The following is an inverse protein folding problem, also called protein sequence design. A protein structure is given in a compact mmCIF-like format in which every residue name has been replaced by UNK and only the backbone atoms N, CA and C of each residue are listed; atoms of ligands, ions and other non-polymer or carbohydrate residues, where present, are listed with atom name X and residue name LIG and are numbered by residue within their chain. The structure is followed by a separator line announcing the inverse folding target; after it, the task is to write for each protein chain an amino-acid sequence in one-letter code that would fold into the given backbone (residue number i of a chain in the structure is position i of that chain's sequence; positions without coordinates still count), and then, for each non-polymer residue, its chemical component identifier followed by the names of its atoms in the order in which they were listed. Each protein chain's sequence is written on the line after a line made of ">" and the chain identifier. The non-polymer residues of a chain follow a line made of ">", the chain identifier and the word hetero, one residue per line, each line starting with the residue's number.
data_IF_266157513242
#
_entry.id   IF_266157513242
#
_cell.length_a   1.000
_cell.length_b   1.000
_cell.length_c   1.000
_cell.angle_alpha   90.00
_cell.angle_beta   90.00
_cell.angle_gamma   90.00
#
_symmetry.space_group_name_H-M   'P 1'
#
loop_
_entity.id
_entity.type
_entity.pdbx_description
1 polymer ?
#
# COMPACT_ATOMS: atom_id res chain seq x y z
N UNK A 1 -3.98 -6.33 -5.45
CA UNK A 1 -4.57 -6.28 -4.07
C UNK A 1 -6.23 -5.80 -4.53
N UNK A 2 -7.26 -6.98 -4.08
CA UNK A 2 -8.66 -6.76 -4.35
C UNK A 2 -9.19 -6.88 -5.70
N UNK A 3 -8.47 -6.98 -6.48
CA UNK A 3 -8.99 -6.62 -7.94
C UNK A 3 -10.94 -7.87 -8.57
N UNK A 4 -10.01 -8.95 -8.36
CA UNK A 4 -11.05 -9.68 -8.05
C UNK A 4 -12.83 -9.80 -7.00
N UNK A 5 -12.10 -9.29 -6.15
CA UNK A 5 -13.48 -9.03 -5.19
C UNK A 5 -14.17 -7.64 -5.38
N UNK A 6 -13.43 -6.73 -5.88
CA UNK A 6 -13.75 -5.50 -6.35
C UNK A 6 -14.63 -5.42 -7.95
N UNK A 7 -13.77 -6.16 -8.45
CA UNK A 7 -14.95 -6.51 -10.00
C UNK A 7 -16.20 -7.05 -9.70
N UNK A 8 -16.33 -8.29 -8.85
CA UNK A 8 -17.27 -9.10 -8.67
C UNK A 8 -18.23 -8.15 -7.91
N UNK A 9 -17.68 -7.16 -6.89
CA UNK A 9 -19.22 -6.24 -6.26
C UNK A 9 -19.24 -5.59 -7.27
N UNK A 10 -17.92 -4.57 -7.66
CA UNK A 10 -19.08 -3.70 -8.93
C UNK A 10 -19.81 -4.38 -9.83
N UNK A 11 -19.86 -5.41 -10.37
CA UNK A 11 -20.43 -6.04 -10.98
C UNK A 11 -22.25 -6.29 -10.31
N UNK A 12 -22.29 -6.90 -8.52
CA UNK A 12 -23.29 -6.92 -7.83
C UNK A 12 -24.19 -5.84 -7.66
N UNK A 13 -23.34 -4.81 -7.84
CA UNK A 13 -23.61 -3.36 -7.47
C UNK A 13 -24.23 -2.66 -9.20
N UNK A 14 -23.77 -3.34 -9.90
CA UNK A 14 -24.30 -2.87 -11.32
C UNK A 14 -25.62 -3.21 -12.00
N UNK A 15 -26.54 -5.00 -11.29
CA UNK A 15 -27.60 -5.22 -11.30
C UNK A 15 -28.49 -4.42 -10.59
N UNK A 16 -28.22 -4.03 -9.37
CA UNK A 16 -29.33 -2.81 -8.80
C UNK A 16 -29.74 -1.59 -9.37
N UNK A 17 -28.12 -1.15 -10.40
CA UNK A 17 -28.61 0.17 -10.97
C UNK A 17 -29.83 -0.37 -11.67
N UNK A 18 -30.74 -1.09 -12.58
CA UNK A 18 -31.32 -1.50 -13.40
C UNK A 18 -32.61 -1.62 -12.24
N UNK A 19 -32.88 -1.66 -11.32
CA UNK A 19 -34.23 -1.19 -10.73
C UNK A 19 -34.50 -0.02 -10.01
N UNK A 20 -35.71 -0.13 -9.93
CA UNK A 20 -36.40 1.53 -9.65
C UNK A 20 -36.70 1.59 -8.16
N UNK A 21 -36.22 0.63 -7.28
CA UNK A 21 -36.43 0.29 -5.66
C UNK A 21 -35.86 -1.12 -5.51
N UNK A 22 -35.15 -0.95 -4.37
CA UNK A 22 -35.17 -2.60 -3.18
C UNK A 22 -35.82 -3.27 -3.22
N UNK A 23 -36.23 -4.30 -3.21
CA UNK A 23 -37.40 -5.19 -3.38
C UNK A 23 -36.81 -7.01 -2.54
N UNK A 24 -37.41 -7.29 -1.86
CA UNK A 24 -37.03 -8.62 -1.21
C UNK A 24 -36.63 -9.34 -2.36
N UNK A 25 -37.04 -9.51 -2.96
CA UNK A 25 -36.87 -10.48 -4.20
C UNK A 25 -35.49 -9.96 -5.31
N UNK A 26 -35.46 -8.88 -5.56
CA UNK A 26 -34.19 -8.26 -6.41
C UNK A 26 -32.87 -7.81 -5.39
N UNK A 27 -32.84 -7.98 -3.96
CA UNK A 27 -31.73 -7.73 -3.12
C UNK A 27 -31.09 -9.27 -3.08
N UNK A 28 -31.90 -10.58 -3.08
CA UNK A 28 -31.73 -12.08 -2.90
C UNK A 28 -30.92 -12.14 -4.18
N UNK A 29 -31.08 -12.30 -5.05
CA UNK A 29 -29.98 -12.15 -6.17
C UNK A 29 -28.77 -11.35 -6.37
N UNK A 30 -28.56 -10.18 -6.14
CA UNK A 30 -27.30 -9.22 -5.48
C UNK A 30 -26.77 -9.94 -4.27
N UNK A 31 -27.30 -10.22 -3.28
CA UNK A 31 -26.86 -10.75 -2.14
C UNK A 31 -26.13 -12.05 -2.32
N UNK A 32 -26.56 -12.92 -3.06
CA UNK A 32 -26.18 -14.25 -3.43
C UNK A 32 -24.44 -14.09 -4.09
N UNK A 33 -24.56 -12.88 -5.26
CA UNK A 33 -23.30 -12.49 -5.74
C UNK A 33 -22.46 -11.82 -4.95
N UNK A 34 -22.86 -10.82 -4.14
CA UNK A 34 -21.48 -10.21 -3.32
C UNK A 34 -21.21 -11.59 -2.21
N UNK A 35 -22.31 -12.76 -1.33
CA UNK A 35 -21.55 -13.88 -0.91
C UNK A 35 -20.65 -14.68 -1.41
N UNK A 36 -20.60 -14.55 -2.88
CA UNK A 36 -20.18 -15.71 -3.90
C UNK A 36 -18.92 -14.99 -4.07
N UNK A 37 -18.66 -13.39 -3.48
CA UNK A 37 -17.16 -12.67 -4.52
C UNK A 37 -16.78 -12.72 -3.36
N UNK A 38 -17.54 -13.07 -1.79
CA UNK A 38 -16.79 -12.72 -0.64
C UNK A 38 -16.04 -14.29 -0.58
N UNK A 39 -16.91 -15.17 -0.25
CA UNK A 39 -16.10 -16.63 -0.51
C UNK A 39 -14.65 -16.55 -1.38
N UNK A 40 -15.05 -16.56 -2.89
CA UNK A 40 -14.03 -16.69 -3.84
C UNK A 40 -12.92 -15.65 -3.20
N UNK A 41 -12.47 -14.90 -2.12
CA UNK A 41 -11.88 -13.90 -1.83
C UNK A 41 -11.29 -14.09 -0.86
N UNK A 42 -11.58 -15.93 -0.55
CA UNK A 42 -10.98 -16.32 0.92
C UNK A 42 -11.56 -16.20 2.02
N UNK A 43 -12.57 -15.15 2.41
CA UNK A 43 -13.54 -14.66 3.46
C UNK A 43 -14.02 -15.40 4.16
N UNK A 44 -13.64 -15.58 5.68
CA UNK A 44 -14.40 -16.98 6.38
C UNK A 44 -15.73 -16.57 6.33
N UNK A 45 -16.57 -18.25 6.67
CA UNK A 45 -17.98 -18.27 5.66
C UNK A 45 -18.98 -17.66 6.66
N UNK A 46 -18.39 -17.94 8.23
CA UNK A 46 -19.44 -17.23 9.51
C UNK A 46 -19.44 -14.94 9.30
N UNK A 47 -18.20 -14.73 8.47
CA UNK A 47 -18.55 -13.10 8.62
C UNK A 47 -19.13 -13.12 7.32
N UNK A 48 -18.66 -14.32 6.70
CA UNK A 48 -19.64 -13.27 5.15
C UNK A 48 -21.59 -13.67 5.28
N UNK A 49 -21.63 -14.81 5.98
CA UNK A 49 -23.15 -15.33 6.58
C UNK A 49 -23.84 -14.01 7.52
N UNK A 50 -22.37 -13.76 8.61
CA UNK A 50 -23.60 -12.00 9.12
C UNK A 50 -22.94 -11.23 8.49
N UNK A 51 -22.59 -10.96 7.59
CA UNK A 51 -22.37 -9.85 6.49
C UNK A 51 -23.18 -9.69 5.40
N UNK A 52 -23.75 -10.90 5.28
CA UNK A 52 -24.98 -10.28 3.99
C UNK A 52 -26.36 -10.26 4.58
N UNK A 53 -26.44 -11.01 5.73
CA UNK A 53 -27.55 -11.03 6.69
C UNK A 53 -27.96 -9.32 7.27
N UNK A 54 -26.46 -8.79 7.63
CA UNK A 54 -26.61 -7.03 7.84
C UNK A 54 -26.89 -6.60 6.78
N UNK A 55 -26.33 -6.38 5.74
CA UNK A 55 -26.45 -5.72 3.94
C UNK A 55 -28.02 -6.16 4.22
N UNK A 56 -28.63 -7.36 4.35
CA UNK A 56 -29.81 -7.68 3.78
C UNK A 56 -31.36 -7.05 4.77
N UNK A 57 -30.71 -6.52 5.87
CA UNK A 57 -31.84 -6.27 6.81
C UNK A 57 -31.92 -4.65 6.66
N UNK A 58 -30.35 -4.19 6.67
CA UNK A 58 -30.52 -2.68 6.31
C UNK A 58 -31.19 -2.16 5.01
N UNK A 59 -30.57 -3.04 4.08
CA UNK A 59 -31.45 -2.70 2.65
C UNK A 59 -32.73 -2.74 2.49
N UNK A 60 -33.36 -4.00 3.59
CA UNK A 60 -34.70 -3.94 3.89
C UNK A 60 -35.33 -2.42 4.44
N UNK A 61 -34.93 -2.12 5.40
CA UNK A 61 -35.39 -1.45 6.36
C UNK A 61 -34.94 0.06 5.94
N UNK A 62 -34.16 0.22 5.13
CA UNK A 62 -34.03 1.52 4.55
C UNK A 62 -35.46 1.92 3.90
N UNK A 63 -35.86 3.16 4.70
CA UNK A 63 -37.15 3.77 3.59
C UNK A 63 -36.48 4.09 2.81
N UNK A 64 -36.43 4.11 1.22
CA UNK A 64 -35.92 4.78 0.30
C UNK A 64 -35.76 5.80 0.03
N UNK A 65 -35.21 7.00 0.49
CA UNK A 65 -35.09 8.61 0.62
C UNK A 65 -35.53 8.64 -0.71
N UNK A 66 -36.71 9.01 -0.92
CA UNK A 66 -37.26 9.21 -2.42
C UNK A 66 -35.67 10.16 -3.79
N UNK A 67 -35.08 10.63 -3.33
CA UNK A 67 -33.77 11.22 -3.80
C UNK A 67 -32.77 10.40 -4.01
N UNK A 68 -32.61 9.44 -3.44
CA UNK A 68 -31.52 8.14 -3.71
C UNK A 68 -31.51 7.68 -4.48
N UNK A 69 -30.68 7.00 -5.64
CA UNK A 69 -30.71 5.78 -6.47
C UNK A 69 -30.49 4.71 -5.50
N UNK A 70 -30.89 3.37 -5.43
CA UNK A 70 -31.14 2.31 -5.08
C UNK A 70 -29.76 1.80 -5.47
N UNK A 71 -28.97 2.04 -6.37
CA UNK A 71 -27.37 1.90 -6.15
C UNK A 71 -26.75 2.37 -5.18
N UNK A 72 -27.11 3.68 -5.28
CA UNK A 72 -26.11 4.40 -4.15
C UNK A 72 -26.50 4.27 -2.93
N UNK A 73 -27.81 3.97 -2.76
CA UNK A 73 -28.27 3.42 -1.41
C UNK A 73 -27.63 2.09 -0.42
N UNK A 74 -27.36 0.85 -1.80
CA UNK A 74 -26.71 0.07 -1.64
C UNK A 74 -25.34 -0.17 -1.31
N UNK A 75 -24.64 0.67 -1.82
CA UNK A 75 -23.38 0.65 -2.29
C UNK A 75 -22.80 1.58 -0.69
N UNK A 76 -23.28 2.62 -0.31
CA UNK A 76 -23.43 2.94 1.43
C UNK A 76 -23.47 2.40 1.93
N UNK A 77 -24.44 1.23 1.93
CA UNK A 77 -24.88 0.11 3.15
C UNK A 77 -23.36 -0.82 3.20
N UNK A 78 -23.02 -1.27 2.06
CA UNK A 78 -22.10 -1.96 1.56
C UNK A 78 -20.72 -1.20 2.10
N UNK A 79 -20.94 -0.24 2.24
CA UNK A 79 -19.39 0.44 2.24
C UNK A 79 -19.30 0.63 3.90
N UNK A 80 -20.81 0.88 4.79
CA UNK A 80 -20.66 0.76 6.09
C UNK A 80 -20.52 -0.05 7.08
N UNK A 81 -20.85 -1.61 5.94
CA UNK A 81 -20.81 -2.64 6.78
C UNK A 81 -19.55 -2.96 6.54
N UNK A 82 -18.89 -3.41 5.80
CA UNK A 82 -17.22 -3.35 5.01
C UNK A 82 -16.53 -2.74 6.13
N UNK A 83 -16.47 -1.35 6.59
CA UNK A 83 -16.17 -0.42 7.42
C UNK A 83 -16.31 -1.34 9.04
N UNK A 84 -17.15 -2.09 9.56
CA UNK A 84 -17.64 -2.91 10.41
C UNK A 84 -17.06 -3.69 10.86
N UNK A 85 -16.72 -4.57 9.55
CA UNK A 85 -15.78 -5.65 10.08
C UNK A 85 -13.98 -5.12 9.71
N UNK A 86 -13.70 -4.19 9.13
CA UNK A 86 -12.55 -3.62 9.36
C UNK A 86 -11.81 -2.79 10.75
N UNK A 87 -12.96 -2.94 11.50
CA UNK A 87 -12.86 -1.67 12.18
C UNK A 87 -12.95 -0.19 11.56
N UNK A 88 -13.64 0.54 12.38
CA UNK A 88 -14.22 1.74 11.90
C UNK A 88 -12.62 3.06 11.96
N UNK A 89 -12.14 2.54 13.15
CA UNK A 89 -11.01 3.77 13.54
C UNK A 89 -9.95 3.18 13.39
N UNK A 90 -9.19 3.89 12.75
CA UNK A 90 -7.42 3.49 12.55
C UNK A 90 -6.42 3.15 13.64
N UNK A 91 -5.98 1.98 13.58
CA UNK A 91 -5.16 1.38 15.17
C UNK A 91 -3.84 2.01 14.96
N UNK A 92 -3.50 2.67 15.64
CA UNK A 92 -2.14 3.64 15.99
C UNK A 92 -1.09 2.90 16.54
N UNK A 93 0.06 3.17 16.41
CA UNK A 93 1.06 2.14 17.49
C UNK A 93 1.37 3.66 18.46
N UNK A 94 1.93 2.68 19.90
CA UNK A 94 2.83 3.86 20.88
C UNK A 94 3.46 4.56 20.45
N UNK A 95 3.12 6.12 21.00
CA UNK A 95 4.76 7.00 20.23
C UNK A 95 4.92 7.40 21.46
N UNK A 96 4.22 7.24 22.78
CA UNK A 96 4.46 8.51 24.25
C UNK A 96 5.63 8.18 24.53
N UNK A 97 6.15 6.47 24.48
CA UNK A 97 7.06 6.21 25.14
C UNK A 97 8.74 6.64 24.79
N UNK A 98 9.27 6.22 25.83
CA UNK A 98 11.24 6.67 25.13
C UNK A 98 11.70 5.80 25.92
N UNK A 99 12.40 4.71 26.01
CA UNK A 99 12.47 3.79 24.09
C UNK A 99 10.91 3.52 24.33
N UNK A 100 10.38 3.72 23.44
CA UNK A 100 9.28 2.23 22.87
C UNK A 100 9.62 0.92 22.30
N UNK A 101 9.62 -0.05 22.90
CA UNK A 101 10.05 -1.38 22.76
C UNK A 101 8.69 -2.26 21.29
N UNK A 102 8.95 -2.67 20.42
CA UNK A 102 7.78 -3.13 19.53
C UNK A 102 8.37 -4.25 19.56
N UNK A 103 7.60 -6.24 19.40
CA UNK A 103 7.96 -7.21 19.59
C UNK A 103 7.29 -7.55 18.01
N UNK A 104 7.84 -8.02 17.48
CA UNK A 104 7.60 -8.72 16.07
C UNK A 104 7.25 -10.02 16.35
N UNK A 105 6.11 -10.66 15.89
CA UNK A 105 5.89 -12.11 16.34
C UNK A 105 5.41 -12.65 15.42
N UNK A 106 5.47 -13.79 14.90
CA UNK A 106 4.84 -15.16 13.51
C UNK A 106 5.44 -15.71 13.22
N UNK A 107 5.09 -16.87 12.26
CA UNK A 107 5.79 -17.77 11.98
C UNK A 107 6.62 -17.65 10.56
N UNK A 108 7.68 -18.96 10.54
CA UNK A 108 8.24 -18.37 9.26
C UNK A 108 7.99 -18.22 8.23
N UNK A 109 8.96 -17.18 7.47
CA UNK A 109 8.50 -17.58 6.47
C UNK A 109 7.33 -15.87 6.41
N UNK A 110 6.77 -15.27 7.07
CA UNK A 110 5.54 -14.66 7.05
C UNK A 110 6.24 -13.06 7.03
N UNK A 111 7.74 -12.66 6.61
CA UNK A 111 8.55 -11.60 6.39
C UNK A 111 8.64 -10.83 7.41
N UNK A 112 8.55 -11.35 8.85
CA UNK A 112 8.85 -10.46 10.29
C UNK A 112 10.37 -9.51 10.26
N UNK A 113 11.18 -9.87 9.68
CA UNK A 113 12.84 -9.33 9.38
C UNK A 113 12.88 -8.35 8.49
N UNK A 114 12.06 -8.59 7.64
CA UNK A 114 11.59 -7.67 6.02
C UNK A 114 10.68 -6.78 6.72
N UNK A 115 9.95 -6.89 7.39
CA UNK A 115 8.76 -5.85 8.22
C UNK A 115 9.57 -4.97 9.49
N UNK A 116 10.04 -5.63 10.09
CA UNK A 116 10.85 -4.85 11.01
C UNK A 116 12.09 -3.45 10.29
N UNK A 117 12.76 -4.14 8.83
CA UNK A 117 13.08 -3.11 8.43
C UNK A 117 12.52 -1.64 8.07
N UNK A 118 11.15 -2.25 7.21
CA UNK A 118 9.92 -1.36 6.44
C UNK A 118 9.31 -0.46 7.76
N UNK A 119 9.21 -0.91 8.80
CA UNK A 119 9.01 -0.10 9.92
C UNK A 119 9.96 0.79 10.52
N UNK A 120 11.11 0.70 10.85
CA UNK A 120 12.07 1.38 11.30
C UNK A 120 12.51 2.75 10.31
N UNK A 121 12.09 2.31 8.81
CA UNK A 121 12.89 3.02 7.58
C UNK A 121 10.80 3.59 7.92
N UNK A 122 9.61 3.80 7.99
CA UNK A 122 8.60 4.46 8.64
C UNK A 122 8.47 5.33 9.66
N UNK A 123 9.42 4.74 10.51
CA UNK A 123 9.42 5.51 11.66
C UNK A 123 10.25 6.85 11.29
N UNK A 124 11.86 6.52 10.58
CA UNK A 124 12.56 7.27 10.76
C UNK A 124 11.92 8.65 9.76
N UNK A 125 11.67 8.29 9.05
CA UNK A 125 11.28 9.05 7.65
C UNK A 125 9.99 9.64 7.86
N UNK A 126 8.71 9.14 8.73
CA UNK A 126 7.37 9.46 8.81
C UNK A 126 7.19 10.28 10.21
N UNK A 127 8.45 9.59 10.85
CA UNK A 127 7.66 10.34 12.53
C UNK A 127 9.07 10.74 13.08
N UNK A 128 9.94 10.84 12.32
CA UNK A 128 11.59 11.30 12.81
C UNK A 128 11.95 10.96 13.82
N UNK A 129 12.15 9.09 14.14
CA UNK A 129 12.28 8.99 14.97
C UNK A 129 13.82 8.10 14.78
N UNK A 130 14.64 7.58 15.96
CA UNK A 130 15.57 7.36 16.07
C UNK A 130 15.45 5.19 16.34
N UNK A 131 15.21 4.56 15.40
CA UNK A 131 15.17 2.97 15.98
C UNK A 131 16.48 2.44 15.90
N UNK A 132 15.91 1.46 16.80
CA UNK A 132 17.65 0.65 17.04
C UNK A 132 16.31 -1.17 15.98
N UNK A 133 17.48 -1.97 15.60
CA UNK A 133 17.02 -3.37 14.75
C UNK A 133 17.44 -4.40 16.54
N UNK A 134 17.25 -5.08 16.61
CA UNK A 134 17.26 -6.21 17.65
C UNK A 134 17.20 -7.57 16.97
N UNK A 135 18.54 -8.48 16.89
CA UNK A 135 18.54 -9.71 16.41
C UNK A 135 18.03 -10.64 17.21
N UNK A 136 16.89 -11.04 17.92
CA UNK A 136 16.38 -12.34 19.34
C UNK A 136 15.98 -13.37 17.79
N UNK A 137 15.92 -13.44 16.80
CA UNK A 137 16.26 -14.72 16.01
C UNK A 137 17.73 -15.35 16.05
N UNK A 138 18.17 -16.26 17.20
CA UNK A 138 19.64 -16.75 17.26
C UNK A 138 19.00 -17.65 16.73
N UNK A 139 18.69 -18.52 16.41
CA UNK A 139 18.27 -20.11 15.63
C UNK A 139 18.96 -20.07 14.08
N UNK A 140 18.97 -18.90 13.57
CA UNK A 140 19.45 -18.75 12.02
C UNK A 140 20.46 -17.61 11.94
N UNK A 141 21.37 -18.20 11.59
CA UNK A 141 22.61 -17.07 11.47
C UNK A 141 22.32 -16.13 9.94
N UNK A 142 21.74 -17.03 9.32
CA UNK A 142 21.40 -16.18 8.10
C UNK A 142 20.69 -14.96 8.96
N UNK A 143 19.46 -15.16 9.15
CA UNK A 143 18.47 -13.85 9.84
C UNK A 143 19.02 -12.98 10.37
N UNK A 144 20.23 -13.35 11.28
CA UNK A 144 20.84 -11.88 12.20
C UNK A 144 21.76 -11.22 10.96
N UNK A 145 22.73 -12.06 10.05
CA UNK A 145 22.88 -11.01 9.34
C UNK A 145 22.02 -10.31 7.69
N UNK A 146 21.00 -10.63 7.59
CA UNK A 146 19.84 -10.39 7.21
C UNK A 146 19.86 -9.01 7.60
N UNK A 147 19.23 -8.90 9.34
CA UNK A 147 19.18 -7.69 9.72
C UNK A 147 20.33 -6.97 10.22
N UNK A 148 21.42 -7.40 9.87
CA UNK A 148 22.94 -6.58 10.08
C UNK A 148 23.21 -5.59 8.07
N UNK A 149 22.26 -6.37 7.59
CA UNK A 149 22.73 -6.00 6.22
C UNK A 149 21.49 -5.05 5.67
N UNK A 150 20.47 -4.99 6.63
CA UNK A 150 19.47 -4.05 6.15
C UNK A 150 19.39 -2.64 7.00
N UNK A 151 19.80 -2.87 8.18
CA UNK A 151 20.58 -1.94 9.32
C UNK A 151 21.37 -1.25 8.73
N UNK A 152 22.39 -1.94 7.70
CA UNK A 152 23.71 -0.81 6.76
C UNK A 152 22.58 -0.09 5.90
N UNK A 153 21.70 -1.08 5.29
CA UNK A 153 21.02 -0.45 4.04
C UNK A 153 20.62 0.60 4.23
N UNK A 154 20.15 1.19 5.43
CA UNK A 154 18.82 2.24 6.05
C UNK A 154 20.06 3.20 7.19
N UNK A 155 21.04 2.91 7.17
CA UNK A 155 21.69 3.37 7.98
C UNK A 155 21.13 3.32 9.70
N UNK A 156 20.60 2.43 10.04
CA UNK A 156 20.27 2.41 11.43
C UNK A 156 20.45 0.89 11.87
N UNK A 157 21.38 1.17 13.68
CA UNK A 157 21.85 0.56 14.28
C UNK A 157 21.15 -0.41 14.51
N UNK A 158 21.98 -1.81 14.62
CA UNK A 158 21.55 -3.37 15.14
C UNK A 158 22.47 -3.45 15.79
N UNK A 159 21.57 -3.93 17.03
CA UNK A 159 22.05 -4.20 18.54
C UNK A 159 21.89 -6.16 18.37
N UNK A 160 23.35 -6.89 18.18
CA UNK A 160 23.75 -8.66 18.39
C UNK A 160 24.06 -9.00 19.70
N UNK A 161 24.14 -10.37 19.61
CA UNK A 161 25.29 -11.16 21.15
C UNK A 161 25.46 -12.29 20.30
N UNK A 162 25.26 -12.48 18.69
CA UNK A 162 25.34 -13.69 18.36
C UNK A 162 24.31 -14.63 18.77
N UNK A 163 24.57 -15.74 18.93
CA UNK A 163 23.77 -16.87 18.89
C UNK A 163 23.51 -17.25 20.40
N UNK A 164 23.44 -16.44 21.28
CA UNK A 164 23.57 -16.89 22.99
C UNK A 164 22.25 -16.85 23.50
N UNK A 165 21.22 -15.84 23.97
CA UNK A 165 20.46 -15.78 24.38
C UNK A 165 18.87 -14.93 24.05
N UNK A 166 18.03 -15.27 23.46
CA UNK A 166 17.29 -14.17 22.62
C UNK A 166 16.38 -12.96 23.94
N UNK A 167 16.42 -13.62 25.43
CA UNK A 167 15.82 -12.88 26.30
C UNK A 167 17.22 -11.82 26.46
N UNK A 168 18.25 -12.37 26.96
CA UNK A 168 19.13 -11.44 27.32
C UNK A 168 19.10 -10.46 26.24
N UNK A 169 19.65 -10.65 25.12
CA UNK A 169 19.77 -9.83 23.97
C UNK A 169 18.43 -8.82 23.52
N UNK A 170 17.45 -9.18 23.95
CA UNK A 170 16.35 -7.96 23.92
C UNK A 170 16.15 -7.18 25.20
N UNK A 171 16.71 -8.03 26.40
CA UNK A 171 17.15 -6.93 27.56
C UNK A 171 18.49 -6.19 27.16
N UNK A 172 19.17 -6.71 27.06
CA UNK A 172 20.37 -5.61 26.96
C UNK A 172 20.33 -4.25 25.88
N UNK A 173 19.29 -4.59 24.76
CA UNK A 173 19.13 -3.98 23.66
C UNK A 173 18.05 -2.80 24.80
N UNK A 174 17.63 -2.53 25.37
CA UNK A 174 17.07 -1.55 26.69
C UNK A 174 18.10 -0.70 26.79
N UNK A 175 19.21 -0.74 27.40
CA UNK A 175 20.56 -0.25 28.13
C UNK A 175 20.91 0.26 26.81
N UNK A 176 21.29 -0.44 25.99
CA UNK A 176 22.22 0.31 24.78
C UNK A 176 21.07 1.06 23.65
N UNK A 177 20.11 1.45 24.06
CA UNK A 177 19.08 2.36 23.36
C UNK A 177 19.07 3.41 24.12
N UNK A 178 19.37 3.44 25.28
CA UNK A 178 19.34 4.18 25.95
C UNK A 178 20.76 5.01 26.13
N UNK A 179 21.81 4.72 26.09
CA UNK A 179 22.94 4.93 26.25
C UNK A 179 23.43 5.65 24.85
N UNK A 180 23.00 5.25 23.76
CA UNK A 180 22.71 6.00 21.85
C UNK A 180 21.72 6.80 22.31
N UNK A 181 20.97 6.93 22.86
CA UNK A 181 19.75 7.99 22.19
C UNK A 181 18.91 7.45 21.61
N UNK A 182 18.66 6.11 21.40
CA UNK A 182 17.53 5.82 20.25
C UNK A 182 16.10 5.96 20.98
N UNK A 183 15.54 6.17 20.49
CA UNK A 183 13.94 6.21 20.62
C UNK A 183 13.19 5.36 20.90
N UNK A 184 13.19 4.03 19.67
CA UNK A 184 12.60 3.33 19.25
C UNK A 184 13.62 1.73 19.31
N UNK A 185 12.76 0.33 19.63
CA UNK A 185 13.52 -0.56 19.96
C UNK A 185 12.63 -2.06 18.95
N UNK A 186 13.25 -2.22 17.96
CA UNK A 186 12.73 -3.33 17.05
C UNK A 186 13.00 -4.48 17.31
N UNK A 187 12.46 -5.22 18.30
CA UNK A 187 12.71 -6.77 18.21
C UNK A 187 12.62 -7.83 17.16
N UNK A 188 13.21 -8.50 16.54
CA UNK A 188 13.03 -9.16 15.59
C UNK A 188 13.00 -10.74 16.30
N UNK A 189 12.13 -11.38 16.56
CA UNK A 189 12.43 -12.81 17.37
C UNK A 189 12.23 -13.70 16.56
N UNK A 190 12.77 -15.19 16.77
CA UNK A 190 12.36 -16.23 15.94
C UNK A 190 10.82 -16.72 15.80
N UNK A 191 11.05 -17.28 14.00
CA UNK A 191 10.02 -18.10 13.66
C UNK A 191 9.73 -19.62 13.46
N UNK A 192 9.12 -20.19 13.85
CA UNK A 192 8.93 -21.59 13.30
C UNK A 192 7.57 -21.89 12.06
N UNK A 193 8.06 -22.79 11.63
CA UNK A 193 6.46 -23.47 10.59
C UNK A 193 5.19 -23.65 11.05
N UNK A 194 4.79 -23.60 12.83
CA UNK A 194 3.73 -24.06 13.59
C UNK A 194 3.99 -23.25 14.87
N UNK A 195 2.97 -23.01 15.63
CA UNK A 195 3.13 -22.44 16.89
C UNK A 195 3.21 -23.88 17.53
N UNK A 196 4.58 -23.86 18.25
CA UNK A 196 4.63 -25.13 19.51
C UNK A 196 5.24 -24.28 20.73
N UNK A 197 5.21 -24.67 21.75
CA UNK A 197 5.47 -24.47 23.09
C UNK A 197 6.80 -23.80 23.30
N UNK A 198 7.79 -24.49 22.99
CA UNK A 198 9.31 -23.66 23.15
C UNK A 198 9.16 -22.56 22.13
N UNK A 199 8.44 -22.11 21.14
CA UNK A 199 8.24 -21.04 20.50
C UNK A 199 7.47 -20.10 21.81
N UNK A 200 6.23 -20.29 22.06
CA UNK A 200 5.87 -19.18 22.56
C UNK A 200 6.12 -19.23 24.07
N UNK A 201 6.84 -20.32 24.94
CA UNK A 201 7.92 -20.21 26.05
C UNK A 201 8.71 -18.99 26.07
N UNK A 202 9.28 -18.95 24.67
CA UNK A 202 10.44 -18.02 24.48
C UNK A 202 10.07 -16.79 24.48
N UNK A 203 9.39 -16.00 23.50
CA UNK A 203 8.81 -15.12 23.43
C UNK A 203 7.66 -14.64 24.18
N UNK A 204 6.87 -15.70 25.80
CA UNK A 204 6.31 -15.20 26.76
C UNK A 204 7.63 -14.16 27.80
N UNK A 205 8.58 -15.39 27.60
CA UNK A 205 10.25 -14.52 28.74
C UNK A 205 10.39 -13.64 28.08
N UNK A 206 10.74 -13.56 26.60
CA UNK A 206 11.03 -12.07 26.19
C UNK A 206 9.85 -11.06 26.83
N UNK A 207 8.40 -10.55 26.44
CA UNK A 207 7.66 -10.62 26.66
C UNK A 207 7.49 -10.12 28.37
N UNK A 208 7.58 -11.10 29.31
CA UNK A 208 7.74 -10.91 30.74
C UNK A 208 8.99 -9.95 31.33
N UNK A 209 9.86 -9.64 30.26
CA UNK A 209 11.47 -9.38 31.04
C UNK A 209 11.46 -8.02 30.33
N UNK A 210 11.01 -7.80 28.80
CA UNK A 210 11.25 -6.73 28.23
C UNK A 210 9.77 -6.13 28.17
N UNK A 211 9.14 -6.45 28.53
CA UNK A 211 7.02 -5.43 28.55
C UNK A 211 7.11 -4.58 27.29
N UNK A 212 7.39 -4.85 26.41
CA UNK A 212 7.18 -4.59 24.59
C UNK A 212 6.14 -3.57 24.95
N UNK A 213 5.85 -2.48 24.64
CA UNK A 213 4.75 -1.52 24.15
C UNK A 213 3.66 -2.19 23.06
N UNK A 214 4.22 -2.68 22.46
CA UNK A 214 3.25 -3.46 21.41
C UNK A 214 3.98 -4.67 21.11
N UNK A 215 3.19 -5.47 20.69
CA UNK A 215 3.37 -7.11 20.37
C UNK A 215 2.45 -7.09 19.12
N UNK A 216 3.33 -7.21 17.87
CA UNK A 216 2.55 -7.33 16.48
C UNK A 216 2.91 -8.32 15.84
N UNK A 217 1.52 -9.23 15.53
CA UNK A 217 1.82 -10.51 14.90
C UNK A 217 1.87 -10.17 13.35
N UNK A 218 2.90 -10.67 12.84
CA UNK A 218 3.87 -10.54 10.89
C UNK A 218 2.65 -11.81 10.33
N UNK A 219 1.34 -11.59 9.80
CA UNK A 219 1.03 -12.65 8.98
C UNK A 219 1.16 -12.08 7.39
N UNK A 220 1.43 -13.27 6.59
CA UNK A 220 1.31 -13.59 5.44
C UNK A 220 -0.41 -13.65 4.82
N UNK A 221 -0.71 -12.70 4.09
CA UNK A 221 -1.73 -12.45 3.77
C UNK A 221 -2.21 -13.61 2.70
N UNK A 222 -1.44 -13.97 2.18
CA UNK A 222 -1.96 -15.33 1.84
C UNK A 222 -1.95 -16.41 2.20
N UNK A 223 -2.03 -16.88 3.61
CA UNK A 223 -2.25 -18.01 4.14
C UNK A 223 -4.00 -18.29 4.31
N UNK A 224 -4.99 -17.23 4.03
CA UNK A 224 -6.10 -17.46 3.74
C UNK A 224 -6.30 -17.59 5.19
N UNK A 225 -7.56 -18.89 5.42
CA UNK A 225 -7.95 -18.56 6.47
C UNK A 225 -7.93 -19.41 7.74
N UNK A 226 -6.17 -19.71 7.56
CA UNK A 226 -5.19 -20.51 8.67
C UNK A 226 -5.11 -19.11 9.71
N UNK A 227 -4.83 -18.19 9.21
CA UNK A 227 -4.02 -16.74 9.38
C UNK A 227 -5.18 -16.78 10.61
N UNK A 228 -6.56 -17.23 10.94
CA UNK A 228 -7.15 -16.76 11.98
C UNK A 228 -6.88 -17.50 13.24
N UNK A 229 -6.20 -18.96 12.84
CA UNK A 229 -6.14 -19.59 13.62
C UNK A 229 -4.75 -19.20 13.98
N UNK A 230 -3.59 -18.65 13.54
CA UNK A 230 -2.62 -18.36 13.51
C UNK A 230 -2.68 -16.78 14.72
N UNK A 231 -3.79 -16.13 14.25
CA UNK A 231 -3.66 -15.14 15.25
C UNK A 231 -4.17 -15.69 16.64
N UNK A 232 -4.99 -16.38 17.02
CA UNK A 232 -5.57 -16.65 18.17
C UNK A 232 -4.88 -17.96 18.92
N UNK A 233 -4.19 -18.93 18.08
CA UNK A 233 -3.01 -19.41 18.90
C UNK A 233 -1.98 -18.51 19.40
N UNK A 234 -1.72 -17.25 18.61
CA UNK A 234 -0.59 -16.48 19.49
C UNK A 234 -1.18 -15.97 20.32
N UNK A 235 -2.24 -15.54 20.10
CA UNK A 235 -3.07 -14.08 21.50
C UNK A 235 -3.75 -15.59 22.77
N UNK A 236 -3.71 -16.61 22.67
CA UNK A 236 -4.33 -17.51 23.93
C UNK A 236 -2.83 -17.23 24.45
N UNK A 237 -1.46 -17.00 24.15
CA UNK A 237 -0.39 -17.29 25.34
C UNK A 237 0.52 -15.55 25.02
N UNK A 238 0.15 -14.52 24.34
CA UNK A 238 0.56 -13.25 23.76
C UNK A 238 -0.44 -12.21 23.80
N UNK A 239 -0.26 -11.06 24.47
CA UNK A 239 -1.16 -9.95 24.85
C UNK A 239 -0.99 -8.58 23.57
N UNK A 240 -1.56 -9.95 22.25
CA UNK A 240 -1.24 -9.27 20.83
C UNK A 240 -1.90 -7.91 21.01
N UNK A 241 -1.14 -6.37 20.90
CA UNK A 241 -1.35 -5.10 20.34
C UNK A 241 -2.46 -5.09 19.13
N UNK A 242 -1.39 -5.83 17.72
CA UNK A 242 -2.19 -5.39 16.83
C UNK A 242 -1.87 -6.39 15.89
N UNK A 243 -1.95 -6.65 14.29
CA UNK A 243 -1.14 -7.54 13.01
C UNK A 243 -0.68 -6.17 12.13
N UNK A 244 0.12 -6.97 11.67
CA UNK A 244 0.82 -6.62 9.98
C UNK A 244 0.72 -7.36 9.39
N UNK A 245 -0.31 -7.48 8.00
CA UNK A 245 -0.23 -8.17 7.43
C UNK A 245 0.71 -7.84 5.84
N UNK A 246 1.24 -8.82 5.66
CA UNK A 246 2.70 -8.90 4.03
C UNK A 246 2.03 -9.45 3.17
N UNK A 247 2.79 -9.30 1.83
CA UNK A 247 2.45 -9.70 0.59
C UNK A 247 0.97 -9.58 -0.06
N UNK A 248 0.44 -8.17 0.41
CA UNK A 248 -0.85 -7.97 0.22
C UNK A 248 -0.50 -7.67 -1.40
N UNK A 249 0.34 -7.01 -2.28
CA UNK A 249 0.62 -6.93 -3.41
C UNK A 249 0.76 -7.82 -4.14
N UNK A 250 0.72 -9.30 -3.82
CA UNK A 250 0.36 -10.96 -4.51
C UNK A 250 -0.82 -11.01 -4.21
N UNK A 251 -1.68 -10.88 -3.20
CA UNK A 251 -2.55 -11.17 -3.04
C UNK A 251 -4.29 -10.09 -3.49
N UNK A 252 -4.85 -11.09 -4.04
CA UNK A 252 -5.71 -10.29 -5.14
C UNK A 252 -6.82 -10.61 -4.16
N UNK A 253 -7.27 -11.69 -3.39
CA UNK A 253 -8.09 -12.30 -2.78
C UNK A 253 -8.82 -10.84 -1.41
N UNK A 254 -8.01 -10.91 -0.27
CA UNK A 254 -7.88 -9.88 0.64
C UNK A 254 -8.63 -10.38 1.82
N UNK A 255 -9.01 -11.99 1.81
CA UNK A 255 -9.98 -12.02 2.70
C UNK A 255 -9.98 -12.39 3.91
N UNK A 256 -8.05 -12.29 4.15
CA UNK A 256 -7.41 -12.10 5.73
C UNK A 256 -7.95 -10.70 6.59
N UNK A 257 -7.69 -10.42 5.82
CA UNK A 257 -7.93 -8.43 5.75
C UNK A 257 -9.41 -8.41 6.62
N UNK A 258 -10.10 -8.40 6.04
CA UNK A 258 -11.69 -8.79 6.08
C UNK A 258 -12.59 -9.39 7.47
N UNK A 259 -11.30 -10.83 7.51
CA UNK A 259 -12.04 -11.63 8.84
C UNK A 259 -11.24 -11.38 10.15
N UNK A 260 -9.95 -11.04 9.62
CA UNK A 260 -8.64 -11.02 11.09
C UNK A 260 -9.44 -10.13 12.05
N UNK A 261 -9.97 -9.59 11.83
CA UNK A 261 -10.48 -8.00 13.02
C UNK A 261 -11.60 -8.01 13.40
N UNK A 262 -12.76 -9.04 12.68
CA UNK A 262 -14.15 -9.36 12.93
C UNK A 262 -13.84 -10.62 14.20
N UNK A 263 -13.22 -11.09 13.66
CA UNK A 263 -13.00 -12.55 14.80
C UNK A 263 -12.36 -12.49 15.54
N UNK A 264 -11.23 -11.88 15.38
CA UNK A 264 -9.89 -12.16 16.87
C UNK A 264 -10.47 -10.86 17.75
N UNK A 265 -11.11 -9.83 17.22
CA UNK A 265 -11.10 -8.19 17.89
C UNK A 265 -9.33 -7.78 17.91
N UNK A 266 -8.62 -8.55 17.23
CA UNK A 266 -7.05 -7.64 17.11
C UNK A 266 -6.93 -6.72 16.06
N UNK A 267 -6.93 -5.59 16.08
CA UNK A 267 -6.46 -4.64 15.02
C UNK A 267 -5.25 -4.87 13.77
N UNK A 268 -5.92 -4.72 13.09
CA UNK A 268 -4.73 -4.45 11.75
C UNK A 268 -4.06 -3.09 11.78
N UNK A 269 -2.98 -2.95 11.74
CA UNK A 269 -2.06 -1.69 12.17
C UNK A 269 -1.06 -1.47 10.79
N UNK A 270 -1.12 -2.46 10.06
CA UNK A 270 0.01 -2.07 8.97
C UNK A 270 -0.26 -2.96 7.82
N UNK A 271 0.09 -2.69 6.65
CA UNK A 271 -0.20 -3.35 5.44
C UNK A 271 0.91 -3.51 4.76
N UNK A 272 2.06 -4.68 4.34
CA UNK A 272 2.79 -4.36 3.43
C UNK A 272 2.40 -4.67 1.86
N UNK A 273 2.58 -3.16 1.06
CA UNK A 273 2.11 -2.96 0.15
C UNK A 273 3.02 -3.65 -1.24
N UNK A 274 4.18 -4.16 -1.11
CA UNK A 274 5.51 -4.21 -2.22
C UNK A 274 6.73 -5.00 -1.35
N UNK A 275 7.55 -5.41 -1.87
CA UNK A 275 9.14 -5.95 -1.41
C UNK A 275 9.55 -4.91 -1.41
N UNK A 276 9.37 -3.81 -1.65
CA UNK A 276 10.79 -2.02 -1.27
C UNK A 276 9.90 -2.13 0.16
N UNK A 277 11.06 -1.04 0.30
CA UNK A 277 11.75 -1.22 1.84
C UNK A 277 10.51 0.53 2.42
N UNK A 278 10.18 1.05 1.65
CA UNK A 278 8.86 2.01 1.33
C UNK A 278 7.85 1.70 1.12
N UNK A 279 7.31 0.02 1.11
CA UNK A 279 6.08 -0.68 1.05
C UNK A 279 5.87 -1.16 2.34
N UNK A 280 5.50 -0.07 3.17
CA UNK A 280 4.56 -0.99 4.73
C UNK A 280 3.90 0.66 4.86
N UNK A 281 2.41 0.82 4.68
CA UNK A 281 1.68 1.62 4.79
C UNK A 281 0.46 1.19 6.05
N UNK A 282 0.12 2.23 6.95
CA UNK A 282 -0.29 2.12 8.30
C UNK A 282 -2.23 1.66 7.65
N UNK A 283 -2.64 0.86 8.27
CA UNK A 283 -3.93 0.43 7.91
C UNK A 283 -4.94 1.67 8.27
N UNK A 284 -5.50 1.60 7.27
CA UNK A 284 -6.60 2.46 6.91
C UNK A 284 -7.92 2.22 6.31
N UNK A 285 -8.90 1.99 7.27
CA UNK A 285 -10.10 0.91 7.03
C UNK A 285 -11.39 2.05 6.36
N UNK A 286 -10.95 3.20 5.81
CA UNK A 286 -11.80 3.91 5.04
C UNK A 286 -11.06 3.67 3.88
N UNK A 287 -9.23 3.79 2.93
CA UNK A 287 -8.97 3.75 2.15
C UNK A 287 -9.15 2.11 1.93
N UNK A 288 -8.93 1.36 2.71
CA UNK A 288 -9.42 -0.04 2.18
C UNK A 288 -10.90 -0.24 1.52
N UNK A 289 -11.81 0.03 2.04
CA UNK A 289 -13.26 0.27 1.64
C UNK A 289 -13.19 0.58 0.47
N UNK A 290 -12.87 1.90 -0.01
CA UNK A 290 -12.95 2.62 -1.20
C UNK A 290 -12.05 1.71 -1.99
N UNK A 291 -10.69 0.99 -1.51
CA UNK A 291 -10.04 0.01 -2.88
C UNK A 291 -10.97 -1.56 -2.62
N UNK A 292 -11.83 -1.70 -1.97
CA UNK A 292 -12.29 -3.06 -2.00
C UNK A 292 -13.86 -2.52 -3.30
N UNK A 293 -14.50 -1.51 -2.92
CA UNK A 293 -15.71 -1.10 -4.11
C UNK A 293 -15.35 -0.14 -5.06
N UNK A 294 -14.05 -0.62 -5.39
CA UNK A 294 -13.42 0.11 -6.52
C UNK A 294 -13.41 2.00 -7.07
N UNK A 295 -13.85 2.23 -5.89
CA UNK A 295 -13.54 3.51 -5.70
C UNK A 295 -12.23 4.35 -5.80
N UNK A 296 -11.39 3.59 -5.99
CA UNK A 296 -9.66 4.47 -6.29
C UNK A 296 -9.47 4.80 -4.37
N UNK A 297 -8.24 4.99 -4.91
CA UNK A 297 -7.62 5.65 -3.54
C UNK A 297 -6.60 7.16 -3.71
N UNK A 298 -7.54 8.07 -3.74
CA UNK A 298 -7.03 9.58 -4.02
C UNK A 298 -5.98 9.97 -3.15
N UNK A 299 -5.95 9.57 -1.84
CA UNK A 299 -5.67 9.98 -1.27
C UNK A 299 -4.33 9.55 -0.66
N UNK A 300 -4.00 7.99 -1.27
CA UNK A 300 -2.52 7.15 -1.69
C UNK A 300 -2.07 8.02 -2.28
N UNK A 301 -2.57 8.40 -3.60
CA UNK A 301 -2.50 8.91 -4.87
C UNK A 301 -1.27 10.40 -3.94
N UNK A 302 -2.02 11.13 -3.96
CA UNK A 302 -1.68 12.68 -3.32
C UNK A 302 -0.57 12.42 -2.28
N UNK A 303 -0.82 11.01 -1.54
CA UNK A 303 0.55 11.27 -0.32
C UNK A 303 1.79 10.47 -1.12
N UNK A 304 1.47 9.95 -2.30
CA UNK A 304 2.63 9.19 -3.09
C UNK A 304 3.24 10.44 -3.44
N UNK A 305 2.17 11.54 -4.30
CA UNK A 305 3.11 13.17 -4.96
C UNK A 305 3.60 13.18 -3.92
N UNK A 306 3.31 13.69 -3.05
CA UNK A 306 3.80 14.57 -1.80
C UNK A 306 5.08 14.27 -1.61
N UNK A 307 5.13 12.90 -1.15
CA UNK A 307 6.57 12.28 -1.17
C UNK A 307 7.76 12.21 -1.79
N UNK A 308 6.90 12.36 -3.17
CA UNK A 308 8.29 12.59 -4.02
C UNK A 308 8.78 13.86 -4.82
N UNK A 309 7.64 14.85 -4.97
CA UNK A 309 7.48 16.23 -5.12
C UNK A 309 7.74 17.26 -4.18
N UNK A 310 8.94 17.73 -4.53
CA UNK A 310 9.57 19.25 -3.93
C UNK A 310 8.37 20.49 -4.43
N UNK A 311 7.78 21.30 -3.22
CA UNK A 311 6.94 21.94 -3.80
C UNK A 311 6.98 23.45 -4.10
N UNK A 312 8.52 23.34 -4.25
CA UNK A 312 9.06 25.13 -4.76
C UNK A 312 9.40 24.51 -5.96
N UNK A 313 9.52 23.36 -6.61
CA UNK A 313 9.70 22.64 -7.99
C UNK A 313 8.54 22.89 -8.89
N UNK A 314 7.89 22.42 -8.11
CA UNK A 314 5.95 21.50 -8.77
C UNK A 314 5.48 23.38 -8.91
N UNK A 315 5.76 24.45 -8.04
CA UNK A 315 5.13 25.66 -8.21
C UNK A 315 6.05 26.35 -9.64
N UNK A 316 7.65 26.20 -9.23
CA UNK A 316 8.12 27.25 -10.48
C UNK A 316 7.65 26.06 -12.17
N UNK A 317 7.58 24.73 -12.12
CA UNK A 317 7.02 24.05 -12.89
C UNK A 317 5.65 24.55 -13.64
N UNK A 318 4.90 24.41 -12.60
CA UNK A 318 3.39 25.47 -12.85
C UNK A 318 3.36 26.45 -13.63
N UNK A 319 4.35 27.71 -12.79
CA UNK A 319 4.50 29.18 -13.14
C UNK A 319 5.41 29.08 -14.50
N UNK A 320 6.19 27.90 -15.11
CA UNK A 320 6.53 27.87 -16.55
C UNK A 320 5.49 27.58 -17.41
N UNK A 321 4.56 26.48 -17.16
CA UNK A 321 3.60 25.82 -17.75
C UNK A 321 2.65 26.95 -18.22
N UNK A 322 2.24 28.16 -17.11
CA UNK A 322 1.55 29.19 -18.02
C UNK A 322 1.63 29.84 -18.73
N UNK A 323 3.03 30.59 -18.27
CA UNK A 323 4.06 31.32 -19.74
C UNK A 323 4.30 30.41 -20.70
N UNK A 324 3.69 29.34 -21.37
CA UNK A 324 4.11 28.38 -22.32
C UNK A 324 5.78 27.98 -22.06
N UNK A 325 6.56 28.38 -21.32
CA UNK A 325 8.23 27.90 -21.44
C UNK A 325 8.41 26.63 -21.15
N UNK A 326 7.26 26.00 -20.72
CA UNK A 326 7.41 23.80 -20.43
C UNK A 326 8.26 23.50 -21.49
N UNK A 327 9.59 23.07 -21.20
CA UNK A 327 10.77 21.77 -21.96
C UNK A 327 10.63 20.39 -21.82
N UNK A 328 11.74 20.27 -22.58
CA UNK A 328 11.71 18.73 -22.06
C UNK A 328 12.77 18.59 -20.91
N UNK A 329 13.15 19.13 -20.43
CA UNK A 329 14.03 19.23 -19.15
C UNK A 329 12.82 18.91 -17.87
N UNK A 330 12.11 19.74 -18.08
CA UNK A 330 10.58 20.13 -17.22
C UNK A 330 9.99 18.55 -17.65
N UNK A 331 9.91 17.88 -18.70
CA UNK A 331 8.98 16.52 -18.64
C UNK A 331 9.73 15.68 -18.13
N UNK A 332 11.55 15.64 -18.52
CA UNK A 332 12.28 14.70 -18.03
C UNK A 332 12.33 14.00 -16.73
N UNK A 333 12.19 15.64 -15.70
CA UNK A 333 11.78 15.92 -14.17
C UNK A 333 10.59 15.10 -13.89
N UNK A 334 9.53 15.20 -14.49
CA UNK A 334 8.52 15.35 -14.51
C UNK A 334 7.84 13.76 -14.54
N UNK A 335 8.62 13.30 -15.62
CA UNK A 335 8.82 11.53 -16.07
C UNK A 335 9.48 10.64 -15.10
N UNK A 336 10.69 11.24 -14.09
CA UNK A 336 11.38 10.53 -13.35
C UNK A 336 10.51 11.04 -11.95
N UNK A 337 10.30 11.73 -11.72
CA UNK A 337 8.94 12.10 -10.50
C UNK A 337 7.91 10.83 -10.39
N UNK A 338 7.17 10.81 -11.74
CA UNK A 338 5.87 9.92 -11.85
C UNK A 338 6.56 7.73 -11.77
N UNK A 339 8.09 8.20 -12.22
CA UNK A 339 8.94 6.73 -12.08
C UNK A 339 9.12 6.18 -10.19
N UNK A 340 9.04 7.91 -9.53
CA UNK A 340 9.68 7.02 -8.41
C UNK A 340 7.98 6.56 -7.45
N UNK A 341 6.69 7.62 -7.93
CA UNK A 341 6.06 6.95 -7.49
C UNK A 341 5.22 5.76 -7.59
N UNK A 342 5.82 5.21 -8.50
CA UNK A 342 5.62 4.05 -8.77
C UNK A 342 5.19 3.30 -10.16
N UNK A 343 4.98 2.21 -10.89
CA UNK A 343 4.01 2.03 -11.88
C UNK A 343 3.24 2.76 -12.16
N UNK A 344 2.87 3.30 -13.41
CA UNK A 344 2.00 4.30 -13.97
C UNK A 344 0.56 3.33 -14.05
N UNK A 345 0.22 1.67 -14.30
CA UNK A 345 -0.70 1.00 -14.30
C UNK A 345 -1.23 1.35 -12.66
N UNK A 346 0.10 0.99 -11.64
CA UNK A 346 -0.88 1.37 -10.46
C UNK A 346 -1.42 2.68 -9.54
N UNK A 347 -0.67 4.03 -10.28
CA UNK A 347 -1.04 4.91 -10.24
C UNK A 347 -2.45 4.99 -10.99
N UNK A 348 -2.65 4.69 -12.23
CA UNK A 348 -4.21 4.79 -12.74
C UNK A 348 -5.08 3.68 -12.14
N UNK A 349 -5.10 3.20 -11.44
CA UNK A 349 -6.31 2.11 -10.67
C UNK A 349 -6.03 2.92 -9.23
N UNK A 350 -5.87 3.98 -8.78
CA UNK A 350 -6.18 5.17 -7.85
C UNK A 350 -6.67 5.97 -8.12
N UNK A 351 -6.78 6.10 -9.39
CA UNK A 351 -8.15 7.19 -9.74
C UNK A 351 -9.08 6.54 -9.53
N UNK A 352 -10.08 7.79 -8.81
CA UNK A 352 -11.61 6.90 -9.39
C UNK A 352 -11.87 6.87 -10.50
N UNK A 353 -12.91 6.01 -10.46
CA UNK A 353 -12.88 5.98 -12.15
C UNK A 353 -12.73 5.56 -12.83
N UNK A 354 -11.21 5.40 -13.21
CA UNK A 354 -9.97 5.04 -14.07
C UNK A 354 -10.25 3.61 -14.67
N UNK A 355 -11.30 2.44 -14.08
CA UNK A 355 -11.99 1.44 -14.60
C UNK A 355 -13.17 2.22 -15.96
N UNK A 356 -14.12 2.98 -15.78
CA UNK A 356 -15.62 3.34 -16.49
C UNK A 356 -14.64 4.16 -17.85
N UNK A 357 -13.36 4.70 -17.76
CA UNK A 357 -12.25 5.44 -18.57
C UNK A 357 -12.04 4.41 -19.56
N UNK A 358 -11.87 3.20 -18.91
CA UNK A 358 -10.86 2.41 -19.90
C UNK A 358 -9.38 2.36 -19.50
N UNK A 359 -9.26 3.50 -18.52
CA UNK A 359 -7.29 3.62 -18.36
C UNK A 359 -7.04 2.22 -17.84
N UNK A 360 -7.86 0.85 -16.86
CA UNK A 360 -7.35 0.22 -16.21
C UNK A 360 -6.48 -0.80 -17.29
N UNK A 361 -6.61 -0.78 -18.52
CA UNK A 361 -6.68 -1.45 -19.90
C UNK A 361 -5.27 -1.32 -20.16
N UNK A 362 -4.62 -0.22 -19.95
CA UNK A 362 -3.44 0.74 -20.55
C UNK A 362 -2.19 0.40 -19.86
N UNK A 363 -2.02 -0.88 -20.96
CA UNK A 363 -0.35 -1.71 -20.53
C UNK A 363 0.54 -0.68 -21.15
N UNK A 364 1.29 0.00 -20.23
CA UNK A 364 2.43 0.56 -20.86
C UNK A 364 3.61 -0.03 -21.08
N UNK A 365 4.33 -0.23 -21.99
CA UNK A 365 5.81 -0.81 -21.84
C UNK A 365 6.86 -0.33 -21.07
N UNK A 366 7.50 -0.84 -20.39
CA UNK A 366 8.36 0.05 -19.33
C UNK A 366 9.46 0.02 -20.27
N UNK A 367 9.66 -0.39 -21.63
CA UNK A 367 10.85 -0.53 -22.92
C UNK A 367 10.66 1.25 -23.17
N UNK A 368 9.35 1.39 -23.47
CA UNK A 368 8.99 2.66 -24.02
C UNK A 368 9.44 3.99 -23.39
N UNK A 369 9.36 3.75 -21.65
CA UNK A 369 9.48 5.22 -20.91
C UNK A 369 11.11 4.57 -20.98
N UNK A 370 12.17 3.79 -20.75
CA UNK A 370 13.01 3.95 -21.00
C UNK A 370 13.72 4.43 -22.46
N UNK A 371 12.74 4.13 -23.36
CA UNK A 371 13.18 4.71 -24.71
C UNK A 371 13.19 6.05 -25.12
N UNK A 372 12.20 6.64 -24.56
CA UNK A 372 11.36 8.23 -24.24
C UNK A 372 12.55 9.15 -23.53
N UNK A 373 13.23 8.33 -22.25
CA UNK A 373 14.24 8.86 -21.23
C UNK A 373 15.46 8.99 -21.97
N UNK A 374 16.02 8.31 -23.25
CA UNK A 374 17.41 7.94 -23.33
C UNK A 374 17.14 8.42 -25.19
N UNK A 375 16.10 9.18 -25.69
CA UNK A 375 15.98 10.32 -26.31
C UNK A 375 16.57 11.47 -25.91
N UNK A 376 15.60 12.09 -24.71
CA UNK A 376 15.88 13.24 -23.94
C UNK A 376 16.90 13.19 -23.30
N UNK A 377 17.88 12.25 -22.89
CA UNK A 377 19.18 12.63 -22.43
C UNK A 377 20.17 12.63 -23.78
N UNK A 378 19.86 12.21 -25.15
CA UNK A 378 20.87 12.09 -26.12
C UNK A 378 20.55 13.43 -26.76
N UNK A 379 19.80 13.91 -26.43
CA UNK A 379 19.72 16.09 -26.80
C UNK A 379 20.20 16.85 -25.94
N UNK A 380 20.82 17.39 -26.34
CA UNK A 380 21.76 18.53 -25.77
C UNK A 380 20.93 19.83 -25.20
N UNK A 381 21.72 20.05 -23.62
CA UNK A 381 20.62 20.98 -23.27
C UNK A 381 19.90 22.15 -24.24
N UNK A 382 20.29 22.65 -25.20
CA UNK A 382 20.04 23.51 -25.99
C UNK A 382 18.25 23.07 -26.59
N UNK A 383 18.86 22.07 -26.92
CA UNK A 383 17.68 20.96 -27.70
C UNK A 383 16.26 20.74 -26.89
N UNK A 384 17.05 20.39 -25.57
CA UNK A 384 15.92 20.00 -24.39
C UNK A 384 15.07 21.66 -24.17
N UNK A 385 15.55 22.46 -24.20
CA UNK A 385 15.22 23.90 -23.82
C UNK A 385 14.27 24.42 -25.49
N UNK A 386 14.86 24.09 -26.67
CA UNK A 386 13.96 24.26 -27.56
C UNK A 386 13.88 23.85 -28.37
N UNK A 387 13.14 22.49 -28.75
CA UNK A 387 12.69 21.48 -29.32
C UNK A 387 12.63 21.61 -31.17
N UNK A 388 12.21 23.15 -31.35
CA UNK A 388 11.94 23.79 -33.06
C UNK A 388 13.09 23.76 -33.80
N UNK A 389 14.67 23.77 -32.72
CA UNK A 389 15.70 23.33 -33.53
C UNK A 389 16.10 22.13 -34.09
N UNK A 390 15.57 21.28 -33.78
CA UNK A 390 15.67 19.64 -33.86
C UNK A 390 14.80 19.18 -35.16
N UNK A 391 16.25 19.58 -36.00
CA UNK A 391 15.95 19.56 -37.73
C UNK A 391 16.43 17.56 -37.95
N UNK A 392 16.05 17.73 -38.96
CA UNK A 392 16.44 16.15 -39.56
C UNK A 392 18.11 15.44 -39.25
N UNK A 393 18.77 16.23 -39.38
CA UNK A 393 20.47 15.78 -39.00
C UNK A 393 20.38 15.38 -37.74
N UNK A 394 19.86 16.40 -36.79
CA UNK A 394 19.56 16.37 -35.06
C UNK A 394 18.72 14.87 -35.14
N UNK A 395 17.74 14.78 -35.72
CA UNK A 395 16.89 13.46 -35.17
C UNK A 395 17.64 12.52 -35.41
N UNK A 396 18.64 12.09 -36.35
CA UNK A 396 19.42 11.20 -36.78
C UNK A 396 20.36 10.75 -35.76
N UNK A 397 20.89 12.47 -35.54
CA UNK A 397 21.83 11.98 -34.27
C UNK A 397 21.37 11.71 -32.90
N UNK A 398 20.59 12.05 -32.54
CA UNK A 398 19.30 11.78 -31.50
C UNK A 398 19.14 10.24 -31.55
N UNK A 399 18.47 9.92 -32.47
CA UNK A 399 17.99 8.45 -32.48
C UNK A 399 19.48 7.46 -32.73
N UNK A 400 20.48 7.54 -32.75
CA UNK A 400 21.87 7.39 -32.87
C UNK A 400 22.04 6.84 -31.40
N UNK A 401 22.65 8.47 -30.95
CA UNK A 401 23.04 8.07 -29.35
C UNK A 401 21.60 7.77 -28.41
N UNK A 402 20.56 7.52 -28.22
CA UNK A 402 19.81 6.58 -27.78
C UNK A 402 19.46 5.18 -28.12
N UNK A 403 19.95 4.31 -28.95
CA UNK A 403 19.65 3.69 -29.62
C UNK A 403 18.29 3.22 -29.98
N UNK A 404 17.67 4.15 -30.88
CA UNK A 404 16.24 4.46 -30.99
C UNK A 404 16.19 4.80 -32.54
N UNK A 405 15.10 4.86 -32.91
CA UNK A 405 14.78 5.51 -34.56
C UNK A 405 14.15 6.45 -34.88
N UNK A 406 14.92 7.87 -35.58
CA UNK A 406 14.09 8.73 -35.96
C UNK A 406 12.61 8.65 -36.02
N UNK A 407 11.75 7.83 -36.26
CA UNK A 407 10.46 7.51 -36.23
C UNK A 407 10.12 8.15 -34.40
N UNK A 408 10.86 7.33 -33.53
CA UNK A 408 10.42 7.32 -31.99
C UNK A 408 11.03 8.75 -31.70
N UNK A 409 11.47 9.13 -31.98
CA UNK A 409 12.27 10.83 -31.56
C UNK A 409 11.04 11.63 -32.37
N UNK A 410 10.89 11.47 -33.90
CA UNK A 410 9.52 12.02 -34.07
C UNK A 410 7.73 12.18 -33.35
N UNK A 411 7.99 10.89 -32.89
CA UNK A 411 6.64 10.32 -31.94
C UNK A 411 6.54 11.11 -31.02
N UNK A 412 7.80 11.13 -29.90
CA UNK A 412 8.38 11.90 -28.98
C UNK A 412 7.67 13.36 -29.03
N UNK A 413 8.68 14.06 -30.26
CA UNK A 413 8.91 15.33 -30.62
C UNK A 413 6.91 15.97 -30.49
N UNK A 414 6.41 14.87 -31.01
CA UNK A 414 4.70 15.26 -31.11
C UNK A 414 3.87 15.31 -30.00
N UNK A 415 4.26 14.08 -29.22
CA UNK A 415 3.32 13.99 -28.08
C UNK A 415 4.01 15.07 -26.88
N UNK A 416 4.96 15.27 -27.14
CA UNK A 416 5.43 17.04 -26.33
C UNK A 416 4.89 17.66 -26.60
N UNK A 417 4.60 18.12 -27.83
CA UNK A 417 4.07 19.55 -28.73
C UNK A 417 2.33 19.05 -28.10
N UNK A 418 2.03 17.97 -28.50
CA UNK A 418 0.62 17.90 -27.88
C UNK A 418 0.47 17.61 -26.30
N UNK A 419 0.93 17.55 -25.75
CA UNK A 419 1.24 17.85 -24.34
C UNK A 419 0.96 19.03 -23.97
N UNK A 420 2.09 19.74 -24.22
CA UNK A 420 2.25 21.28 -24.22
C UNK A 420 1.01 22.52 -24.34
N UNK A 421 0.11 21.85 -25.60
CA UNK A 421 -1.19 22.35 -26.01
C UNK A 421 -2.25 21.77 -24.99
N UNK A 422 -2.45 20.90 -24.57
CA UNK A 422 -3.40 20.32 -23.64
C UNK A 422 -3.38 21.22 -21.89
N UNK A 423 -1.81 21.37 -21.80
CA UNK A 423 -1.92 21.77 -19.88
C UNK A 423 -1.48 23.25 -20.32
N UNK A 424 -1.69 23.72 -21.41
CA UNK A 424 -2.03 25.35 -22.04
C UNK A 424 -2.88 25.64 -21.60
N UNK A 425 -4.33 24.68 -21.86
CA UNK A 425 -5.42 24.96 -22.34
C UNK A 425 -6.04 24.84 -20.79
N UNK A 426 -6.03 23.54 -19.90
CA UNK A 426 -5.78 23.22 -18.64
C UNK A 426 -5.79 24.50 -17.84
N UNK A 427 -4.47 25.38 -17.81
CA UNK A 427 -4.19 26.33 -17.13
C UNK A 427 -4.84 27.70 -17.39
N UNK A 428 -5.56 27.81 -18.51
CA UNK A 428 -6.29 28.87 -18.87
C UNK A 428 -8.12 28.97 -18.62
N UNK A 429 -8.05 27.51 -17.92
CA UNK A 429 -9.41 27.58 -17.11
C UNK A 429 -10.66 27.15 -18.24
N UNK A 430 -10.41 27.03 -19.61
CA UNK A 430 -10.90 26.43 -20.63
C UNK A 430 -11.63 24.95 -20.45
N UNK A 431 -10.73 23.94 -19.88
CA UNK A 431 -11.07 22.65 -19.47
C UNK A 431 -11.86 22.45 -18.78
N UNK A 432 -13.46 22.02 -18.46
CA UNK A 432 -14.26 21.54 -17.44
C UNK A 432 -13.71 20.24 -16.95
N UNK A 433 -12.56 19.76 -16.33
CA UNK A 433 -12.75 18.18 -16.00
C UNK A 433 -14.07 17.26 -15.95
N UNK A 434 -14.27 16.23 -16.55
CA UNK A 434 -14.87 15.34 -17.03
C UNK A 434 -15.27 14.41 -15.13
N UNK A 435 -15.41 15.39 -13.85
CA UNK A 435 -15.94 15.05 -13.00
C UNK A 435 -17.12 15.24 -12.37
#
# INVERSE_FOLDING_TARGET
>A
MFESLSDRLDSAIGKIRGYGSITEENIQDVLREVRLALLEADVNYTVVKEFTNKVKEKALGEEIKKSLKPDEVFLKILKDELLELLGSDKAEIETKKNPTILMLVGLQGSGKTTTIGKLANLLRKKYNKKPLLVAADIYRPAAINQLQTLGKSLNIPVFEEGQTDAVKIAKDSIDYAKENGLDYILIDTAGRLQIDEKLMDELDNINSEVKPNEILLVLDSMMGQDAINVITGFNDKLPLTGTILTKLDGDTRGGVALSAKYLTGIPIKFIGTSEKLDGLEPFDPNRMVSRILGMGDMMSLIEKAESVMDEEDSIKTYKKMQKGKYDLEDFLKQMNQIKKMGSIESLLKMIPGAKKMGLNDVKIDPKQMSHIEAIVLSMTPSERRNPDIIKASRKERIAKGSGTSVQEVNRLLKQFEESKKMMKMMSNGNMKLPF
#
